data_IF_409350141231
#
_entry.id   IF_409350141231
#
_cell.length_a   1.000
_cell.length_b   1.000
_cell.length_c   1.000
_cell.angle_alpha   90.00
_cell.angle_beta   90.00
_cell.angle_gamma   90.00
#
_symmetry.space_group_name_H-M   'P 1'
#
loop_
_entity.id
_entity.type
_entity.pdbx_description
1 polymer ?
#
# COMPACT_ATOMS: atom_id res chain seq x y z
N UNK A 1 2.89 -5.00 2.15
CA UNK A 1 3.09 -6.17 2.60
C UNK A 1 2.73 -6.78 1.43
N UNK A 2 3.53 -8.63 1.16
CA UNK A 2 2.66 -9.39 0.84
C UNK A 2 2.35 -10.52 1.12
N UNK A 3 1.07 -10.71 0.96
CA UNK A 3 0.49 -11.62 1.74
C UNK A 3 -0.21 -13.09 0.94
N UNK A 4 -0.31 -14.47 1.61
CA UNK A 4 -0.72 -15.35 0.99
C UNK A 4 -1.86 -16.03 2.01
N UNK A 5 -2.34 -17.16 0.98
CA UNK A 5 -3.51 -17.65 1.95
C UNK A 5 -2.55 -18.46 3.26
N UNK A 6 -3.40 -18.54 4.61
CA UNK A 6 -2.77 -19.09 5.55
C UNK A 6 -1.96 -20.58 5.43
N UNK A 7 -2.60 -21.24 5.00
CA UNK A 7 -2.62 -22.81 4.68
C UNK A 7 -1.97 -22.76 3.23
N UNK A 8 -1.66 -21.84 2.37
CA UNK A 8 -0.88 -21.89 1.15
C UNK A 8 0.84 -22.79 1.44
N UNK A 9 1.47 -23.44 1.32
CA UNK A 9 2.58 -23.79 1.13
C UNK A 9 3.94 -22.73 0.82
N UNK A 10 3.50 -21.74 0.41
CA UNK A 10 4.57 -20.15 -0.05
C UNK A 10 4.97 -19.65 1.18
N UNK A 11 6.45 -20.25 1.19
CA UNK A 11 6.86 -19.79 2.63
C UNK A 11 7.60 -17.91 2.52
N UNK A 12 7.71 -17.81 1.25
CA UNK A 12 7.94 -16.32 0.93
C UNK A 12 8.00 -15.83 -0.37
N UNK A 13 8.54 -14.70 -0.99
CA UNK A 13 7.87 -13.85 -1.92
C UNK A 13 8.59 -14.82 -3.12
N UNK A 14 9.88 -15.56 -3.42
CA UNK A 14 9.97 -16.47 -4.25
C UNK A 14 8.60 -17.40 -4.83
N UNK A 15 8.69 -18.31 -3.52
CA UNK A 15 7.48 -19.40 -3.95
C UNK A 15 5.82 -18.50 -4.63
N UNK A 16 5.69 -17.14 -3.93
CA UNK A 16 5.19 -16.54 -5.65
C UNK A 16 5.10 -16.86 -7.14
N UNK A 17 6.60 -17.39 -7.26
CA UNK A 17 6.79 -17.48 -8.78
C UNK A 17 5.67 -18.68 -9.13
N UNK A 18 5.37 -18.31 -10.74
CA UNK A 18 4.28 -18.59 -11.21
C UNK A 18 2.84 -18.97 -10.24
N UNK A 19 2.62 -17.85 -9.70
CA UNK A 19 1.37 -18.08 -8.87
C UNK A 19 0.23 -16.69 -9.13
N UNK A 20 -0.96 -16.82 -8.80
CA UNK A 20 -2.10 -16.09 -9.44
C UNK A 20 -1.76 -14.76 -8.09
N UNK A 21 -1.70 -13.57 -8.86
CA UNK A 21 -1.17 -12.33 -7.87
C UNK A 21 -1.83 -11.31 -7.71
N UNK A 22 -2.61 -10.52 -6.85
CA UNK A 22 -3.58 -9.89 -6.88
C UNK A 22 -3.03 -8.27 -6.62
N UNK A 23 -2.92 -7.13 -7.38
CA UNK A 23 -2.51 -6.03 -7.02
C UNK A 23 -3.99 -5.43 -6.72
N UNK A 24 -3.35 -3.89 -5.71
CA UNK A 24 -4.50 -3.27 -5.13
C UNK A 24 -5.48 -2.49 -6.36
N UNK A 25 -4.11 -1.11 -6.91
CA UNK A 25 -4.78 -0.13 -7.74
C UNK A 25 -3.68 -0.10 -8.59
N UNK A 26 -3.94 0.29 -10.23
CA UNK A 26 -3.05 0.59 -10.82
C UNK A 26 -1.83 1.95 -9.95
N UNK A 27 -2.10 2.94 -9.46
CA UNK A 27 -1.88 3.97 -9.14
C UNK A 27 -1.40 4.02 -7.31
N UNK A 28 -2.04 2.59 -7.31
CA UNK A 28 -1.05 2.51 -5.32
C UNK A 28 0.12 2.33 -5.38
N UNK A 29 0.86 2.96 -4.30
CA UNK A 29 2.13 2.98 -4.27
C UNK A 29 2.42 1.49 -3.58
N UNK A 30 1.89 1.22 -2.05
CA UNK A 30 1.71 0.01 -1.36
C UNK A 30 1.19 -1.36 -2.34
N UNK A 31 0.40 -0.92 -3.13
CA UNK A 31 -0.31 -2.00 -3.76
C UNK A 31 -0.01 -2.14 -5.53
N UNK A 32 0.90 -1.85 -6.18
CA UNK A 32 0.86 -1.46 -7.15
C UNK A 32 2.92 -1.46 -7.44
N UNK A 33 3.12 0.23 -7.28
CA UNK A 33 4.30 0.26 -7.57
C UNK A 33 5.50 -0.59 -6.69
N UNK A 34 5.31 -0.98 -5.88
CA UNK A 34 6.44 -1.54 -4.16
C UNK A 34 6.67 -3.05 -5.07
N UNK A 35 5.54 -3.77 -5.64
CA UNK A 35 5.81 -4.67 -5.72
C UNK A 35 6.49 -4.94 -7.33
N UNK A 36 6.00 -4.15 -8.15
CA UNK A 36 6.88 -3.90 -9.58
C UNK A 36 8.46 -3.51 -9.25
N UNK A 37 8.61 -2.31 -8.06
CA UNK A 37 9.60 -2.14 -8.09
C UNK A 37 10.95 -3.71 -7.46
N UNK A 38 10.09 -4.47 -6.64
CA UNK A 38 10.72 -5.21 -6.16
C UNK A 38 11.07 -6.72 -6.70
N UNK A 39 9.88 -6.82 -7.74
CA UNK A 39 10.29 -7.89 -8.79
C UNK A 39 11.54 -6.91 -9.92
N UNK A 40 11.57 -5.59 -10.15
CA UNK A 40 12.40 -5.13 -10.68
C UNK A 40 13.79 -5.43 -10.74
N UNK A 41 13.96 -5.26 -8.98
CA UNK A 41 15.36 -5.00 -8.91
C UNK A 41 15.60 -7.03 -8.63
N UNK A 42 14.72 -7.99 -8.56
CA UNK A 42 15.08 -9.12 -9.00
C UNK A 42 15.29 -9.46 -10.47
N UNK A 43 15.73 -8.23 -11.51
CA UNK A 43 15.48 -8.81 -12.65
C UNK A 43 14.26 -9.12 -13.18
N UNK A 44 13.15 -9.19 -12.80
CA UNK A 44 12.02 -9.70 -13.22
C UNK A 44 10.60 -8.38 -13.68
N UNK A 45 9.67 -8.68 -13.69
CA UNK A 45 8.62 -8.20 -14.56
C UNK A 45 7.33 -9.10 -13.87
N UNK A 46 6.51 -8.06 -13.60
CA UNK A 46 5.30 -9.06 -13.05
C UNK A 46 4.32 -10.24 -13.88
N UNK A 47 4.87 -9.63 -15.53
CA UNK A 47 4.43 -11.06 -16.53
C UNK A 47 5.12 -12.00 -16.82
N UNK A 48 6.38 -12.24 -16.07
CA UNK A 48 7.62 -12.88 -15.84
C UNK A 48 7.49 -13.59 -15.12
N UNK A 49 6.89 -12.96 -13.59
CA UNK A 49 7.16 -13.43 -12.52
C UNK A 49 5.71 -14.77 -12.63
N UNK A 50 4.52 -13.44 -12.11
CA UNK A 50 3.48 -14.40 -12.03
C UNK A 50 3.23 -15.41 -13.08
N UNK A 51 2.04 -15.97 -13.04
CA UNK A 51 0.73 -16.51 -14.16
C UNK A 51 0.72 -15.99 -14.65
N UNK A 52 -0.18 -15.12 -13.54
CA UNK A 52 -1.87 -14.26 -13.75
C UNK A 52 -1.88 -12.66 -12.69
N UNK A 53 -1.95 -11.87 -13.18
CA UNK A 53 -2.13 -10.69 -12.19
C UNK A 53 -3.08 -10.18 -12.93
N UNK A 54 -3.89 -9.41 -11.44
CA UNK A 54 -5.53 -8.41 -11.90
C UNK A 54 -5.58 -7.59 -10.74
N UNK A 55 -5.99 -6.62 -10.57
CA UNK A 55 -6.27 -5.63 -9.76
C UNK A 55 -8.00 -5.72 -8.91
N UNK A 56 -7.55 -5.48 -7.67
CA UNK A 56 -9.03 -5.80 -6.72
C UNK A 56 -9.54 -4.06 -6.34
N UNK A 57 -8.73 -3.20 -7.06
CA UNK A 57 -9.60 -1.59 -6.77
C UNK A 57 -9.21 -1.19 -5.84
N UNK A 58 -8.72 -1.81 -4.02
CA UNK A 58 -8.59 -1.47 -3.18
C UNK A 58 -8.16 -2.72 -1.91
N UNK A 59 -7.83 -2.58 -1.10
CA UNK A 59 -6.46 -3.38 -0.21
C UNK A 59 -7.42 -4.34 0.42
N UNK A 60 -8.91 -4.00 1.23
CA UNK A 60 -9.61 -5.31 1.68
C UNK A 60 -9.85 -6.30 0.61
N UNK A 61 -10.24 -5.63 -0.67
CA UNK A 61 -10.58 -6.68 -1.81
C UNK A 61 -9.39 -7.38 -1.99
N UNK A 62 -8.25 -6.97 -2.11
CA UNK A 62 -7.22 -7.56 -2.23
C UNK A 62 -7.03 -8.52 -1.09
N UNK A 63 -7.31 -8.72 0.04
CA UNK A 63 -7.27 -9.40 1.57
C UNK A 63 -8.42 -10.35 1.25
N UNK A 64 -9.65 -9.95 0.75
CA UNK A 64 -10.72 -10.73 0.73
C UNK A 64 -10.08 -11.81 -0.87
N UNK A 65 -9.73 -11.32 -1.73
CA UNK A 65 -9.20 -12.35 -2.75
C UNK A 65 -8.29 -13.67 -2.35
N UNK A 66 -7.30 -12.95 -1.60
CA UNK A 66 -6.45 -14.29 -1.04
C UNK A 66 -7.50 -15.04 0.04
N UNK A 67 -8.13 -14.55 0.90
CA UNK A 67 -8.62 -15.36 2.48
C UNK A 67 -9.52 -16.39 1.44
N UNK A 68 -10.46 -15.97 0.28
CA UNK A 68 -11.00 -16.71 -0.89
C UNK A 68 -10.56 -17.92 -1.80
N UNK A 69 -8.81 -17.54 -1.93
CA UNK A 69 -8.52 -18.23 -2.99
C UNK A 69 -8.13 -18.34 -4.34
N UNK A 70 -9.26 -16.94 -4.35
CA UNK A 70 -9.27 -16.05 -5.92
C UNK A 70 -7.32 -15.80 -6.14
N UNK A 71 -6.85 -14.88 -5.71
CA UNK A 71 -5.42 -15.10 -5.57
C UNK A 71 -4.69 -15.79 -4.71
N UNK A 72 -3.62 -16.08 -4.91
CA UNK A 72 -2.65 -17.21 -4.49
C UNK A 72 -1.72 -16.42 -3.47
N UNK A 73 -1.34 -14.77 -4.23
CA UNK A 73 -0.54 -13.85 -2.82
C UNK A 73 -1.12 -12.26 -3.48
N UNK A 74 -0.91 -11.39 -2.49
CA UNK A 74 -1.36 -9.74 -2.98
C UNK A 74 -0.45 -9.07 -2.25
N UNK A 75 -0.43 -8.01 -2.48
CA UNK A 75 0.51 -7.00 -2.08
C UNK A 75 -0.78 -5.91 -1.67
N UNK A 76 -0.40 -5.30 0.02
CA UNK A 76 -1.59 -4.76 1.18
C UNK A 76 -0.82 -3.67 1.25
N UNK A 77 -1.17 -2.42 1.98
CA UNK A 77 -0.76 -1.90 3.07
C UNK A 77 -1.32 -2.13 4.25
N UNK A 78 -0.03 -2.29 4.78
CA UNK A 78 0.44 -2.80 6.39
C UNK A 78 -0.88 -2.09 6.94
N UNK A 79 -1.07 -0.85 7.17
CA UNK A 79 -2.26 -0.48 7.83
C UNK A 79 -3.79 -0.54 7.86
N UNK A 80 -3.84 -0.77 6.60
CA UNK A 80 -5.49 -1.89 6.18
C UNK A 80 -5.20 -3.13 6.44
N UNK A 81 -3.92 -3.94 6.50
CA UNK A 81 -4.35 -4.96 7.01
C UNK A 81 -3.87 -5.07 8.70
N UNK A 82 -3.62 -4.27 9.30
CA UNK A 82 -3.95 -4.14 10.55
C UNK A 82 -5.11 -3.86 11.13
N UNK A 83 -5.64 -3.31 10.40
CA UNK A 83 -7.06 -2.06 10.89
C UNK A 83 -8.30 -2.94 10.43
N UNK A 84 -7.87 -4.09 9.71
CA UNK A 84 -8.57 -5.02 9.32
C UNK A 84 -8.65 -6.34 10.16
N UNK A 85 -7.60 -6.27 11.05
CA UNK A 85 -7.37 -7.01 12.46
C UNK A 85 -8.41 -7.11 13.18
N UNK A 86 -9.42 -5.98 13.51
CA UNK A 86 -9.99 -5.30 14.35
C UNK A 86 -11.39 -5.23 13.92
N UNK A 87 -11.52 -5.31 12.42
CA UNK A 87 -12.97 -4.84 11.75
C UNK A 87 -13.53 -6.50 11.43
N UNK A 88 -12.51 -7.29 10.56
CA UNK A 88 -12.74 -8.44 9.78
C UNK A 88 -11.22 -9.14 10.49
N UNK A 89 -11.52 -9.64 11.67
CA UNK A 89 -10.49 -10.99 11.89
C UNK A 89 -10.48 -12.17 11.38
N UNK A 90 -11.50 -12.47 11.28
CA UNK A 90 -11.70 -14.08 10.28
C UNK A 90 -10.94 -14.37 9.29
N UNK A 91 -11.33 -13.02 8.17
CA UNK A 91 -10.77 -12.56 6.79
C UNK A 91 -9.03 -12.67 6.84
N UNK A 92 -8.93 -11.96 8.35
CA UNK A 92 -7.15 -11.18 8.04
C UNK A 92 -6.66 -12.85 8.49
N UNK A 93 -7.20 -13.60 9.58
CA UNK A 93 -6.96 -14.58 10.00
C UNK A 93 -6.52 -15.51 8.99
N UNK A 94 -7.10 -15.62 8.11
CA UNK A 94 -6.97 -16.49 6.71
C UNK A 94 -5.86 -16.43 5.49
N UNK A 95 -5.47 -14.97 6.04
CA UNK A 95 -4.28 -14.62 5.40
C UNK A 95 -3.11 -14.65 6.57
N UNK A 96 -1.64 -14.86 5.08
CA UNK A 96 -0.64 -14.26 6.38
C UNK A 96 0.71 -13.79 5.42
N UNK A 97 1.63 -13.13 6.06
CA UNK A 97 2.56 -12.41 5.48
C UNK A 97 3.15 -13.44 5.19
N UNK A 98 4.03 -12.78 3.58
CA UNK A 98 5.73 -13.47 3.75
C UNK A 98 6.57 -12.76 3.19
N UNK A 99 6.27 -11.48 2.84
CA UNK A 99 7.71 -10.64 2.64
C UNK A 99 6.71 -9.35 2.88
N UNK A 100 7.39 -8.52 3.29
CA UNK A 100 7.55 -7.17 3.82
C UNK A 100 8.35 -5.84 3.18
N UNK A 101 7.78 -5.43 2.29
CA UNK A 101 9.17 -4.01 1.56
C UNK A 101 9.57 -3.12 3.06
N UNK A 102 10.14 -2.43 2.53
CA UNK A 102 10.38 -1.28 3.47
C UNK A 102 9.69 -0.32 3.42
N UNK A 103 9.97 0.75 4.72
CA UNK A 103 8.27 1.68 5.02
C UNK A 103 8.85 2.82 3.82
N UNK A 104 7.93 3.22 3.78
CA UNK A 104 7.48 4.24 3.02
C UNK A 104 6.95 5.63 3.56
N UNK A 105 6.67 6.55 3.27
CA UNK A 105 5.84 7.45 4.05
C UNK A 105 4.51 7.15 3.73
N UNK A 106 3.82 7.76 4.96
CA UNK A 106 2.13 7.69 5.06
C UNK A 106 1.39 8.23 4.03
N UNK A 107 0.37 8.35 3.06
CA UNK A 107 -0.19 8.66 2.60
C UNK A 107 -0.49 10.20 2.66
N UNK A 108 -0.15 11.28 2.28
CA UNK A 108 -0.78 12.99 2.38
C UNK A 108 -1.82 13.18 2.22
N UNK A 109 -2.24 14.01 3.14
CA UNK A 109 -2.94 14.63 2.55
C UNK A 109 -2.74 15.97 1.67
N UNK A 110 -3.03 16.08 0.28
CA UNK A 110 -2.69 17.12 -0.39
C UNK A 110 -4.11 18.20 -0.66
N UNK A 111 -3.38 19.24 -1.14
CA UNK A 111 -4.65 20.03 -1.71
C UNK A 111 -3.84 21.21 -3.19
N UNK A 112 -5.06 21.52 -3.63
CA UNK A 112 -4.38 21.77 -5.22
C UNK A 112 -3.93 22.90 -5.34
N UNK A 113 -2.79 22.79 -6.38
CA UNK A 113 -1.64 23.80 -5.95
C UNK A 113 -2.16 25.34 -6.27
N UNK A 114 -3.00 25.69 -6.90
CA UNK A 114 -3.46 26.98 -7.04
C UNK A 114 -5.12 27.17 -5.75
N UNK A 115 -5.11 26.48 -4.75
CA UNK A 115 -5.55 27.47 -3.60
C UNK A 115 -4.71 28.50 -3.12
N UNK A 116 -5.58 28.93 -2.68
CA UNK A 116 -5.43 30.77 -2.25
C UNK A 116 -4.20 30.15 -0.85
N UNK A 117 -3.22 31.05 -0.39
CA UNK A 117 -1.53 30.80 0.62
C UNK A 117 -2.68 30.80 2.24
N UNK A 118 -3.72 31.47 2.21
CA UNK A 118 -4.31 31.52 3.20
C UNK A 118 -5.22 30.17 3.75
N UNK A 119 -6.37 29.82 2.52
CA UNK A 119 -6.92 28.26 2.95
C UNK A 119 -5.87 27.32 2.79
N UNK A 120 -4.66 27.33 2.43
CA UNK A 120 -3.84 26.59 2.99
C UNK A 120 -2.84 25.66 4.14
N UNK A 121 -2.97 27.18 4.44
CA UNK A 121 -2.46 27.72 5.92
C UNK A 121 -3.59 27.42 6.81
N UNK A 122 -5.09 27.81 6.84
CA UNK A 122 -6.04 27.51 7.81
C UNK A 122 -6.33 25.48 7.73
N UNK A 123 -5.81 25.20 6.25
CA UNK A 123 -6.33 23.53 6.41
C UNK A 123 -5.20 22.82 7.34
N UNK A 124 -3.24 23.40 7.06
CA UNK A 124 -2.96 23.10 7.90
C UNK A 124 -2.80 23.32 9.60
N UNK A 125 -3.08 24.57 9.49
CA UNK A 125 -3.41 24.56 11.10
C UNK A 125 -4.42 23.83 11.59
N UNK A 126 -5.61 23.56 10.89
CA UNK A 126 -6.66 22.40 11.59
C UNK A 126 -6.37 21.26 11.57
N UNK A 127 -5.66 20.57 10.25
CA UNK A 127 -5.30 19.11 10.62
C UNK A 127 -4.38 19.05 11.53
N UNK A 128 -3.28 19.62 11.69
CA UNK A 128 -2.12 19.26 12.72
C UNK A 128 -2.79 19.97 14.16
N UNK A 129 -4.02 20.46 14.86
CA UNK A 129 -4.28 20.48 15.97
C UNK A 129 -5.46 20.22 15.94
N UNK A 130 -5.79 18.98 15.53
CA UNK A 130 -7.13 18.19 15.65
C UNK A 130 -6.81 17.09 16.56
N UNK A 131 -5.45 16.90 16.66
CA UNK A 131 -5.10 15.67 17.61
C UNK A 131 -5.38 16.40 19.45
N UNK A 132 -5.72 17.61 19.99
CA UNK A 132 -6.03 18.53 20.74
C UNK A 132 -7.30 18.35 20.95
N UNK A 133 -8.43 18.63 19.79
CA UNK A 133 -9.66 18.65 19.94
C UNK A 133 -10.47 17.59 20.80
N UNK A 134 -10.71 17.71 21.40
CA UNK A 134 -11.87 16.52 22.22
C UNK A 134 -12.89 15.96 21.30
N UNK A 135 -13.33 16.83 20.52
CA UNK A 135 -14.47 16.56 19.64
C UNK A 135 -13.87 16.02 18.22
N UNK A 136 -12.58 16.00 17.88
CA UNK A 136 -12.39 15.08 17.10
C UNK A 136 -11.57 13.83 17.38
N UNK A 137 -10.86 13.52 18.86
CA UNK A 137 -10.52 12.65 19.17
C UNK A 137 -10.97 11.50 18.76
N UNK A 138 -12.45 11.35 18.94
CA UNK A 138 -12.97 10.02 18.18
C UNK A 138 -12.92 9.07 17.60
N UNK A 139 -12.93 10.01 16.55
CA UNK A 139 -12.73 10.48 14.71
C UNK A 139 -11.68 9.83 14.67
N UNK A 140 -10.43 10.51 15.40
CA UNK A 140 -9.44 10.54 15.05
C UNK A 140 -8.45 8.87 15.92
N UNK A 141 -9.35 8.12 16.81
CA UNK A 141 -8.94 7.03 17.27
C UNK A 141 -9.87 6.05 16.11
N UNK A 142 -10.51 6.21 15.87
CA UNK A 142 -11.35 5.65 15.00
C UNK A 142 -10.77 5.13 13.71
N UNK A 143 -10.26 6.14 13.19
CA UNK A 143 -9.67 6.10 11.86
C UNK A 143 -7.93 5.49 12.27
N UNK A 144 -7.37 5.00 13.75
CA UNK A 144 -6.10 4.67 13.76
C UNK A 144 -5.34 5.93 13.76
N UNK A 145 -5.25 6.95 13.40
CA UNK A 145 -4.90 8.23 13.43
C UNK A 145 -4.19 8.89 14.80
N UNK A 146 -3.19 9.38 15.23
CA UNK A 146 -2.52 9.86 16.15
C UNK A 146 -2.38 10.95 16.41
N UNK A 147 -2.27 11.55 15.24
CA UNK A 147 -2.27 13.30 14.78
C UNK A 147 -1.81 13.66 13.46
N UNK A 148 -1.87 14.23 12.85
CA UNK A 148 -1.29 15.17 11.69
C UNK A 148 0.05 16.11 11.93
N UNK A 149 0.63 15.60 11.17
CA UNK A 149 2.30 16.82 11.17
C UNK A 149 2.50 17.14 9.96
N UNK A 150 3.23 18.51 10.00
CA UNK A 150 3.68 19.22 8.70
C UNK A 150 4.53 18.01 7.57
N UNK A 151 4.44 17.92 6.74
CA UNK A 151 4.84 16.78 5.71
C UNK A 151 5.98 17.88 5.19
N UNK A 152 6.95 17.39 4.99
CA UNK A 152 8.20 17.26 3.83
C UNK A 152 8.01 16.46 2.96
N UNK A 153 8.34 17.64 1.82
CA UNK A 153 8.04 16.56 0.57
C UNK A 153 9.35 15.52 0.23
N UNK A 154 10.37 15.50 0.76
CA UNK A 154 11.63 14.34 0.47
C UNK A 154 11.06 13.24 1.27
N UNK A 155 10.28 13.53 2.04
CA UNK A 155 9.37 12.04 2.49
C UNK A 155 9.18 11.12 1.17
N UNK A 156 8.80 11.78 0.63
CA UNK A 156 8.32 11.12 -0.80
C UNK A 156 9.41 10.78 -2.04
N UNK A 157 10.40 11.07 -1.90
CA UNK A 157 11.36 10.99 -2.55
C UNK A 157 11.98 9.64 -3.25
N UNK A 158 11.62 8.75 -2.10
CA UNK A 158 11.57 7.38 -2.54
C UNK A 158 10.76 6.32 -2.95
N UNK A 159 9.75 7.37 -3.25
CA UNK A 159 8.51 6.96 -4.18
C UNK A 159 8.74 7.50 -5.64
N UNK A 160 9.19 8.48 -5.92
CA UNK A 160 9.54 8.81 -6.88
C UNK A 160 10.47 8.59 -7.35
N UNK A 161 11.83 7.92 -6.96
CA UNK A 161 13.02 7.38 -7.19
C UNK A 161 12.28 5.96 -7.78
N UNK A 162 11.70 5.25 -7.41
CA UNK A 162 11.05 4.37 -7.47
C UNK A 162 10.20 3.98 -9.03
N UNK A 163 9.50 5.12 -8.87
CA UNK A 163 9.14 5.04 -10.39
C UNK A 163 9.49 5.68 -11.34
N UNK A 164 10.78 6.34 -11.04
CA UNK A 164 11.68 7.03 -12.22
C UNK A 164 12.62 5.99 -12.45
N UNK A 165 13.39 5.21 -11.69
CA UNK A 165 13.92 3.63 -11.51
C UNK A 165 12.47 2.58 -12.84
N UNK A 166 11.78 2.64 -12.65
CA UNK A 166 11.06 1.73 -13.16
C UNK A 166 10.62 1.62 -14.77
N UNK A 167 10.38 3.39 -14.57
CA UNK A 167 10.32 3.86 -15.83
C UNK A 167 11.69 3.78 -16.89
N UNK A 168 12.54 3.77 -16.49
CA UNK A 168 13.96 3.61 -17.36
C UNK A 168 14.34 2.56 -17.50
N UNK A 169 13.88 1.57 -16.66
CA UNK A 169 14.08 -0.02 -17.27
C UNK A 169 12.72 -0.81 -17.97
N UNK A 170 12.03 -0.44 -18.06
CA UNK A 170 10.50 -0.32 -18.89
C UNK A 170 11.41 -0.03 -20.66
N UNK A 171 11.55 1.51 -20.20
CA UNK A 171 11.73 1.74 -21.76
C UNK A 171 13.58 1.37 -22.18
N UNK A 172 14.59 0.90 -21.54
CA UNK A 172 15.73 0.58 -21.97
C UNK A 172 15.22 -1.00 -22.47
N UNK A 173 14.31 -1.42 -22.10
CA UNK A 173 14.29 -3.05 -22.59
C UNK A 173 13.19 -3.65 -23.42
N UNK A 174 12.49 -2.34 -24.27
CA UNK A 174 11.99 -2.41 -25.36
C UNK A 174 12.65 -2.34 -26.75
#
# INVERSE_FOLDING_TARGET
>A
LFIVHRDSNIQDFEGLKGKRFAFTDPDSNTGSLVPRFVLAKRGTIPEKFFKETFFTNSHDNSIKAVADGLADGAAVDSLVWEFMKTTDPDLVGRTRVVHSSPRYGIPPVVVHPHMADSAKKELRETFVSLHGDTTASPLLRELRIERFEDGEDEAYDKVREMRDWIALKTEAGG
#
